data_IF_460590452563
#
_entry.id   IF_460590452563
#
_cell.length_a   1.000
_cell.length_b   1.000
_cell.length_c   1.000
_cell.angle_alpha   90.00
_cell.angle_beta   90.00
_cell.angle_gamma   90.00
#
_symmetry.space_group_name_H-M   'P 1'
#
loop_
_entity.id
_entity.type
_entity.pdbx_description
1 polymer ?
#
# COMPACT_ATOMS: atom_id res chain seq x y z
N UNK A 1 68.18 -22.89 24.55
CA UNK A 1 67.32 -22.89 24.58
C UNK A 1 66.70 -21.73 25.16
N UNK A 2 65.93 -20.78 24.88
CA UNK A 2 65.29 -19.60 26.37
C UNK A 2 63.73 -19.91 25.57
N UNK A 3 62.89 -20.11 26.38
CA UNK A 3 61.68 -19.28 26.68
C UNK A 3 60.80 -18.85 27.70
N UNK A 4 60.87 -18.07 28.53
CA UNK A 4 60.72 -17.04 29.37
C UNK A 4 59.10 -17.58 30.34
N UNK A 5 58.41 -17.57 30.89
CA UNK A 5 57.87 -17.06 32.29
C UNK A 5 56.11 -16.88 32.13
N UNK A 6 55.37 -17.89 32.46
CA UNK A 6 54.53 -17.49 32.85
C UNK A 6 53.86 -16.26 33.87
N UNK A 7 53.18 -14.81 33.84
CA UNK A 7 53.11 -14.07 34.54
C UNK A 7 51.35 -14.33 34.75
N UNK A 8 51.20 -14.58 35.77
CA UNK A 8 49.82 -14.06 36.59
C UNK A 8 49.80 -12.97 37.32
N UNK A 9 48.78 -12.17 37.04
CA UNK A 9 48.13 -11.23 38.07
C UNK A 9 47.30 -9.89 37.16
N UNK A 10 46.34 -9.56 38.18
CA UNK A 10 44.58 -9.58 37.67
C UNK A 10 44.24 -7.90 37.13
N UNK A 11 42.52 -8.39 37.34
CA UNK A 11 41.48 -7.31 37.54
C UNK A 11 41.87 -5.73 38.21
N UNK A 12 41.54 -5.41 36.71
CA UNK A 12 40.64 -3.98 37.18
C UNK A 12 40.66 -2.42 36.36
N UNK A 13 39.31 -2.51 36.19
CA UNK A 13 39.03 -0.82 35.45
C UNK A 13 38.89 -1.76 33.80
N UNK A 14 37.33 -1.73 33.54
CA UNK A 14 36.37 -0.63 32.95
C UNK A 14 35.11 -1.39 32.79
N UNK A 15 34.37 -0.83 33.82
CA UNK A 15 33.03 -1.25 33.86
C UNK A 15 32.89 0.35 33.78
N UNK A 16 32.85 1.34 32.95
CA UNK A 16 32.35 2.81 32.42
C UNK A 16 31.91 2.62 30.59
N UNK A 17 30.79 2.19 30.48
CA UNK A 17 29.97 2.31 29.44
C UNK A 17 28.96 1.46 28.99
N UNK A 18 28.03 1.52 30.00
CA UNK A 18 26.46 1.33 29.44
C UNK A 18 25.56 1.88 29.82
N UNK A 19 25.93 3.55 29.77
CA UNK A 19 24.65 4.24 29.07
C UNK A 19 24.73 4.69 27.86
N UNK A 20 23.68 4.49 27.42
CA UNK A 20 23.82 4.19 25.78
C UNK A 20 23.49 3.39 24.87
N UNK A 21 22.92 2.09 25.40
CA UNK A 21 22.22 1.04 24.55
C UNK A 21 21.49 1.49 23.72
N UNK A 22 21.39 2.24 22.58
CA UNK A 22 20.79 2.73 21.59
C UNK A 22 20.67 1.09 20.88
N UNK A 23 19.85 0.34 21.39
CA UNK A 23 19.36 -1.06 20.54
C UNK A 23 19.50 -0.55 19.04
N UNK A 24 20.35 -0.87 17.93
CA UNK A 24 20.00 -0.59 16.53
C UNK A 24 19.11 -1.77 16.09
N UNK A 25 18.32 -1.65 15.51
CA UNK A 25 17.61 -2.74 14.49
C UNK A 25 18.60 -3.67 14.03
N UNK A 26 18.84 -4.81 14.20
CA UNK A 26 20.02 -5.97 13.96
C UNK A 26 19.54 -6.32 12.41
N UNK A 27 20.64 -5.88 11.37
CA UNK A 27 20.74 -6.31 10.02
C UNK A 27 20.67 -7.52 9.59
N UNK A 28 20.18 -8.31 9.57
CA UNK A 28 21.05 -9.51 8.90
C UNK A 28 20.51 -9.26 7.41
N UNK A 29 21.46 -9.88 6.47
CA UNK A 29 21.31 -9.66 5.32
C UNK A 29 20.15 -11.10 4.54
N UNK A 30 19.23 -10.99 4.72
CA UNK A 30 18.23 -11.94 3.83
C UNK A 30 17.92 -11.99 1.89
N UNK A 31 18.49 -12.76 1.29
CA UNK A 31 18.14 -12.21 0.07
C UNK A 31 16.47 -12.73 -0.52
N UNK A 32 15.74 -11.36 -0.45
CA UNK A 32 14.24 -11.72 -1.17
C UNK A 32 14.42 -13.08 -2.07
N UNK A 33 13.72 -14.35 -1.97
CA UNK A 33 13.61 -15.33 -2.90
C UNK A 33 12.52 -14.65 -4.35
N UNK A 34 13.07 -14.99 -5.63
CA UNK A 34 12.45 -14.73 -6.72
C UNK A 34 11.21 -15.22 -6.51
N UNK A 35 9.95 -14.85 -7.02
CA UNK A 35 8.57 -15.19 -6.92
C UNK A 35 8.46 -16.00 -8.55
N UNK A 36 8.09 -17.59 -8.30
CA UNK A 36 7.45 -18.31 -9.49
C UNK A 36 6.80 -17.77 -10.19
N UNK A 37 5.90 -17.87 -11.09
CA UNK A 37 4.86 -17.56 -11.95
C UNK A 37 3.89 -19.09 -11.63
N UNK A 38 2.79 -18.80 -12.00
CA UNK A 38 1.83 -19.70 -11.34
C UNK A 38 1.51 -20.60 -12.22
N UNK A 39 1.75 -21.86 -12.28
CA UNK A 39 1.38 -22.97 -13.36
C UNK A 39 0.36 -23.62 -13.47
N UNK A 40 -0.10 -24.14 -14.52
CA UNK A 40 -1.04 -24.07 -14.88
C UNK A 40 -2.16 -23.54 -15.39
N UNK A 41 -3.50 -23.78 -15.34
CA UNK A 41 -4.79 -22.89 -15.93
C UNK A 41 -5.00 -22.21 -14.43
N UNK A 42 -5.04 -20.91 -14.46
CA UNK A 42 -5.46 -20.52 -12.57
C UNK A 42 -6.86 -20.12 -13.24
N UNK A 43 -7.59 -20.53 -12.40
CA UNK A 43 -8.94 -20.50 -12.14
C UNK A 43 -9.35 -19.09 -11.27
N UNK A 44 -9.88 -18.12 -12.52
CA UNK A 44 -10.44 -16.98 -12.04
C UNK A 44 -11.55 -17.07 -11.03
N UNK A 45 -11.67 -16.33 -10.13
CA UNK A 45 -13.20 -16.33 -9.49
C UNK A 45 -14.33 -15.80 -10.59
N UNK A 46 -15.41 -15.93 -10.14
CA UNK A 46 -16.80 -15.50 -10.79
C UNK A 46 -16.69 -13.77 -11.06
N UNK A 47 -16.24 -13.28 -9.76
CA UNK A 47 -16.30 -11.85 -9.47
C UNK A 47 -15.56 -11.31 -10.52
N UNK A 48 -14.11 -11.74 -10.63
CA UNK A 48 -13.03 -11.13 -11.27
C UNK A 48 -13.71 -10.23 -12.38
N UNK A 49 -14.17 -10.60 -13.05
CA UNK A 49 -14.64 -9.66 -14.27
C UNK A 49 -15.13 -8.08 -13.39
N UNK A 50 -15.22 -8.05 -12.39
CA UNK A 50 -15.74 -6.79 -11.37
C UNK A 50 -14.60 -5.95 -11.02
N UNK A 51 -13.47 -6.61 -10.96
CA UNK A 51 -11.66 -6.18 -11.10
C UNK A 51 -11.78 -4.75 -12.18
N UNK A 52 -11.40 -3.52 -11.78
CA UNK A 52 -11.05 -2.66 -12.34
C UNK A 52 -9.44 -2.52 -11.91
N UNK A 53 -8.78 -1.84 -12.61
CA UNK A 53 -7.37 -1.68 -13.02
C UNK A 53 -6.86 -0.38 -13.63
N UNK A 54 -6.34 0.22 -12.69
CA UNK A 54 -5.66 1.48 -12.72
C UNK A 54 -4.41 1.69 -13.09
N UNK A 55 -4.18 2.16 -14.44
CA UNK A 55 -2.44 1.95 -14.35
C UNK A 55 -1.68 3.08 -15.30
N UNK A 56 -0.10 3.48 -15.04
CA UNK A 56 0.11 4.23 -15.60
C UNK A 56 1.37 3.72 -17.30
N UNK A 57 1.77 2.43 -17.26
CA UNK A 57 1.62 1.57 -18.48
C UNK A 57 0.58 1.62 -19.01
N UNK A 58 -0.24 2.41 -20.30
CA UNK A 58 -1.24 2.77 -20.80
C UNK A 58 -1.53 3.74 -21.61
N UNK A 59 -0.91 4.14 -21.52
CA UNK A 59 -1.54 5.69 -22.53
C UNK A 59 -0.95 5.11 -24.05
N UNK A 60 -1.69 4.01 -24.69
CA UNK A 60 -1.05 3.84 -25.72
C UNK A 60 -1.61 2.39 -26.24
N UNK A 61 -2.03 1.95 -27.49
CA UNK A 61 -2.74 0.56 -27.31
C UNK A 61 -1.48 -1.00 -27.45
N UNK A 62 -0.53 -0.67 -27.57
CA UNK A 62 0.23 -2.21 -27.42
C UNK A 62 1.09 -2.88 -26.03
N UNK A 63 0.78 -1.87 -24.63
CA UNK A 63 1.33 -2.20 -23.60
C UNK A 63 0.19 -2.41 -22.56
N UNK A 64 -0.49 -3.53 -21.89
CA UNK A 64 -1.18 -3.52 -20.50
C UNK A 64 0.14 -3.79 -20.13
N UNK A 65 -0.47 -2.69 -18.69
CA UNK A 65 0.68 -2.82 -17.73
C UNK A 65 0.25 -4.07 -17.01
N UNK A 66 0.22 -4.52 -15.35
CA UNK A 66 0.25 -5.01 -14.43
C UNK A 66 -1.32 -5.13 -14.05
N UNK A 67 -1.85 -6.22 -14.74
CA UNK A 67 -3.23 -6.39 -14.24
C UNK A 67 -3.42 -7.56 -13.05
N UNK A 68 -4.16 -6.39 -12.00
CA UNK A 68 -4.79 -7.38 -10.76
C UNK A 68 -5.89 -8.27 -11.05
N UNK A 69 -6.17 -9.76 -10.78
CA UNK A 69 -7.07 -10.46 -10.88
C UNK A 69 -7.15 -11.03 -9.12
N UNK A 70 -8.43 -11.70 -9.50
CA UNK A 70 -8.83 -12.67 -8.15
C UNK A 70 -8.88 -13.79 -9.06
N UNK A 71 -7.99 -15.01 -7.65
CA UNK A 71 -7.93 -16.54 -8.44
C UNK A 71 -9.33 -17.34 -7.72
N UNK A 72 -9.74 -18.14 -7.85
CA UNK A 72 -10.16 -19.17 -6.60
C UNK A 72 -8.86 -20.38 -6.27
N UNK A 73 -8.78 -20.91 -5.16
CA UNK A 73 -7.87 -21.76 -5.25
C UNK A 73 -8.11 -22.95 -4.09
N UNK A 74 -8.21 -24.12 -3.92
CA UNK A 74 -8.27 -25.06 -2.66
C UNK A 74 -7.32 -25.28 -1.62
N UNK A 75 -7.91 -25.01 -0.08
CA UNK A 75 -7.27 -24.78 0.67
C UNK A 75 -7.37 -26.19 1.63
N UNK A 76 -6.39 -27.13 1.84
CA UNK A 76 -6.81 -28.26 3.23
C UNK A 76 -6.49 -27.71 4.59
N UNK A 77 -7.58 -27.80 5.78
CA UNK A 77 -6.97 -27.12 6.67
C UNK A 77 -7.37 -28.34 7.62
N UNK A 78 -6.86 -29.21 7.74
CA UNK A 78 -6.82 -30.08 9.03
C UNK A 78 -7.50 -31.55 8.03
N UNK A 79 -7.95 -31.51 7.06
CA UNK A 79 -9.01 -32.87 6.38
C UNK A 79 -9.65 -32.06 5.55
N UNK A 80 -10.01 -31.10 5.84
CA UNK A 80 -11.58 -29.89 5.61
C UNK A 80 -10.99 -29.21 3.97
N UNK A 81 -11.33 -29.62 2.91
CA UNK A 81 -11.12 -29.07 1.91
C UNK A 81 -12.29 -27.57 1.90
N UNK A 82 -11.73 -26.22 1.79
CA UNK A 82 -12.59 -24.89 1.18
C UNK A 82 -11.54 -24.25 -0.08
N UNK A 83 -12.89 -23.78 -0.59
CA UNK A 83 -12.51 -22.40 -1.18
C UNK A 83 -11.94 -21.36 -1.03
N UNK A 84 -11.06 -20.80 -1.23
CA UNK A 84 -10.27 -19.60 -1.01
C UNK A 84 -10.30 -19.03 -2.41
N UNK A 85 -10.07 -17.02 -1.97
CA UNK A 85 -10.24 -16.25 -3.16
C UNK A 85 -8.49 -15.43 -2.59
N UNK A 86 -8.12 -15.07 -3.91
CA UNK A 86 -6.75 -14.13 -3.36
C UNK A 86 -6.52 -13.17 -4.94
N UNK A 87 -5.88 -12.01 -4.56
CA UNK A 87 -5.33 -11.55 -5.57
C UNK A 87 -4.50 -12.05 -6.26
N UNK A 88 -4.12 -12.13 -7.85
CA UNK A 88 -2.94 -12.10 -8.09
C UNK A 88 -2.65 -10.74 -9.24
N UNK A 89 -0.96 -11.64 -9.98
CA UNK A 89 -0.95 -10.23 -10.70
C UNK A 89 -0.44 -10.90 -11.83
N UNK A 90 -1.39 -10.24 -12.94
CA UNK A 90 -0.53 -10.88 -14.57
C UNK A 90 0.15 -9.68 -14.81
N UNK A 91 1.76 -9.80 -15.26
CA UNK A 91 2.76 -8.83 -15.76
C UNK A 91 2.04 -8.85 -17.34
N UNK A 92 2.90 -7.78 -18.44
CA UNK A 92 1.94 -7.79 -19.46
C UNK A 92 3.11 -9.15 -20.35
N UNK A 93 4.06 -9.45 -19.66
CA UNK A 93 4.51 -10.98 -20.50
C UNK A 93 3.41 -12.43 -20.85
N UNK A 94 2.34 -11.79 -19.88
CA UNK A 94 1.11 -12.91 -19.25
C UNK A 94 1.34 -13.54 -18.10
N UNK A 95 2.28 -13.94 -17.83
CA UNK A 95 3.00 -14.56 -16.41
C UNK A 95 2.00 -14.19 -15.51
N UNK A 96 1.19 -15.31 -14.48
CA UNK A 96 0.32 -14.99 -13.59
C UNK A 96 1.14 -15.17 -12.24
N UNK A 97 1.38 -14.19 -10.90
CA UNK A 97 1.96 -14.47 -10.10
C UNK A 97 1.15 -14.27 -8.33
N UNK A 98 1.03 -15.11 -7.61
CA UNK A 98 1.02 -14.87 -6.19
C UNK A 98 1.49 -14.70 -5.19
N UNK A 99 1.52 -13.23 -4.68
CA UNK A 99 2.37 -12.96 -4.53
C UNK A 99 2.38 -12.61 -2.95
N UNK A 100 3.60 -12.70 -1.86
CA UNK A 100 4.02 -12.84 -0.61
C UNK A 100 4.04 -11.66 -0.14
N UNK A 101 4.53 -11.79 1.35
CA UNK A 101 5.16 -10.80 1.78
C UNK A 101 6.80 -10.11 1.70
N UNK A 102 7.58 -10.92 0.87
CA UNK A 102 8.75 -10.69 0.18
C UNK A 102 8.46 -9.41 -0.69
N UNK A 103 7.10 -9.12 -1.54
CA UNK A 103 7.08 -8.34 -2.16
C UNK A 103 6.20 -6.64 -1.61
N UNK A 104 5.58 -7.25 0.08
CA UNK A 104 5.01 -6.10 0.45
C UNK A 104 6.43 -5.39 1.22
N UNK A 105 5.77 -4.21 1.94
CA UNK A 105 6.71 -2.98 2.70
C UNK A 105 6.93 -4.03 3.94
N UNK A 106 8.34 -3.51 4.40
CA UNK A 106 8.67 -3.88 6.15
C UNK A 106 8.13 -3.62 6.70
N UNK A 107 7.31 -4.14 7.55
CA UNK A 107 6.28 -3.44 8.33
C UNK A 107 6.64 -2.75 9.44
N UNK A 108 6.49 -2.51 10.83
CA UNK A 108 7.39 -2.11 12.23
C UNK A 108 6.00 -3.37 13.15
N UNK A 109 7.49 -3.92 13.44
CA UNK A 109 6.83 -4.75 14.82
C UNK A 109 6.50 -3.86 16.09
N UNK A 110 5.84 -4.46 16.97
CA UNK A 110 5.36 -3.55 17.72
C UNK A 110 6.27 -3.27 18.97
N UNK A 111 7.70 -3.91 19.06
CA UNK A 111 8.80 -3.61 19.70
C UNK A 111 9.83 -2.72 19.11
N UNK A 112 9.83 -2.41 17.89
CA UNK A 112 10.61 -1.43 17.02
C UNK A 112 10.75 -0.08 18.06
N UNK A 113 11.24 0.60 18.00
CA UNK A 113 11.09 1.73 18.32
C UNK A 113 10.89 3.18 17.64
N UNK A 114 11.66 2.94 16.11
CA UNK A 114 11.34 3.76 15.29
C UNK A 114 9.93 3.69 14.68
N UNK A 115 8.85 2.61 14.76
CA UNK A 115 7.91 2.29 14.03
C UNK A 115 7.53 2.77 12.55
N UNK A 116 8.51 3.69 11.65
CA UNK A 116 8.65 4.07 10.65
C UNK A 116 8.43 3.01 9.27
N UNK A 117 7.93 2.82 8.54
CA UNK A 117 8.00 2.12 7.08
C UNK A 117 8.87 2.51 6.33
N UNK A 118 10.11 2.19 6.08
CA UNK A 118 11.16 2.83 5.18
C UNK A 118 10.75 2.98 3.72
N UNK A 119 11.22 3.95 3.56
CA UNK A 119 11.37 4.88 2.26
C UNK A 119 11.46 4.41 1.26
N UNK A 120 12.21 2.91 1.14
CA UNK A 120 12.77 2.39 -0.09
C UNK A 120 12.89 1.10 0.42
N UNK A 121 12.50 0.53 -0.85
CA UNK A 121 11.76 -1.31 -1.00
C UNK A 121 12.45 -1.58 -2.02
N UNK A 122 13.13 -2.73 -2.19
CA UNK A 122 13.32 -3.84 -3.38
C UNK A 122 12.68 -3.91 -3.72
N UNK A 123 11.23 -4.73 -3.35
CA UNK A 123 10.68 -5.26 -4.16
C UNK A 123 11.11 -6.76 -4.34
N UNK A 124 10.06 -7.68 -5.04
CA UNK A 124 10.66 -9.10 -5.58
C UNK A 124 10.67 -9.46 -6.85
N UNK A 125 11.92 -9.88 -7.00
CA UNK A 125 12.74 -10.20 -8.57
C UNK A 125 11.46 -11.55 -9.08
N UNK A 126 10.72 -11.23 -10.00
CA UNK A 126 10.20 -12.15 -10.83
C UNK A 126 10.57 -12.89 -11.64
N UNK A 127 10.51 -14.06 -12.35
CA UNK A 127 10.83 -15.47 -12.85
C UNK A 127 11.77 -14.97 -14.41
N UNK A 128 11.05 -13.45 -14.48
CA UNK A 128 11.47 -12.82 -16.10
C UNK A 128 12.80 -11.96 -16.08
N UNK A 129 13.14 -11.78 -14.77
CA UNK A 129 14.14 -10.70 -14.16
C UNK A 129 13.47 -9.47 -14.15
N UNK A 130 12.40 -9.28 -14.18
CA UNK A 130 11.44 -8.06 -13.63
C UNK A 130 11.34 -7.84 -11.68
N UNK A 131 11.28 -6.88 -11.44
CA UNK A 131 10.57 -6.57 -10.16
C UNK A 131 9.23 -5.81 -9.95
N UNK A 132 8.91 -6.55 -8.79
CA UNK A 132 7.33 -6.00 -8.28
C UNK A 132 7.22 -5.84 -6.95
N UNK A 133 6.54 -4.76 -6.17
CA UNK A 133 6.36 -4.04 -5.13
C UNK A 133 5.07 -3.61 -5.00
N UNK A 134 4.15 -3.92 -4.58
CA UNK A 134 2.92 -3.90 -3.79
C UNK A 134 2.44 -3.50 -2.07
N UNK A 135 1.90 -3.11 -2.08
CA UNK A 135 0.55 -2.78 -1.24
C UNK A 135 -0.95 -3.20 -1.23
N UNK A 136 -0.82 -4.05 0.08
CA UNK A 136 -0.11 -4.81 0.76
C UNK A 136 -0.59 -6.80 0.50
N UNK A 137 0.10 -7.71 0.34
CA UNK A 137 -0.67 -8.87 0.63
C UNK A 137 -0.84 -9.14 1.60
N UNK A 138 -1.65 -10.30 2.15
CA UNK A 138 -2.75 -10.58 2.84
C UNK A 138 -1.85 -11.10 4.08
N UNK A 139 -0.71 -11.47 3.61
CA UNK A 139 0.60 -12.46 4.67
C UNK A 139 1.23 -10.81 5.37
N UNK A 140 1.23 -9.63 4.34
CA UNK A 140 1.92 -8.56 5.19
C UNK A 140 0.62 -7.52 5.94
N UNK A 141 -0.31 -7.63 5.63
CA UNK A 141 -0.95 -7.14 6.56
C UNK A 141 -0.82 -6.90 8.01
N UNK A 142 -1.10 -5.70 8.50
CA UNK A 142 -0.60 -5.77 9.99
C UNK A 142 -1.60 -4.97 11.02
N UNK A 143 -1.68 -5.01 12.19
CA UNK A 143 -2.85 -4.18 13.17
C UNK A 143 -1.64 -2.94 13.16
N UNK A 144 -0.68 -2.82 13.09
CA UNK A 144 0.21 -2.00 13.47
C UNK A 144 0.31 -0.65 12.33
N UNK A 145 0.03 -1.13 11.37
CA UNK A 145 0.21 -0.36 10.05
C UNK A 145 -1.04 -0.34 8.85
N UNK A 146 -2.10 0.07 9.67
CA UNK A 146 -3.45 -0.19 8.91
C UNK A 146 -3.51 0.42 7.17
N UNK A 147 -2.61 1.30 6.94
CA UNK A 147 -2.63 1.17 5.68
C UNK A 147 -2.33 -0.04 4.62
N UNK A 148 -1.47 -1.65 5.49
CA UNK A 148 -1.29 -2.25 5.18
C UNK A 148 -2.38 -3.34 4.48
N UNK A 149 -3.77 -2.99 5.31
CA UNK A 149 -5.01 -4.01 5.45
C UNK A 149 -6.20 -3.37 4.54
N UNK A 150 -5.52 -3.94 2.91
CA UNK A 150 -6.48 -3.52 1.69
C UNK A 150 -6.90 -5.01 1.16
N UNK A 151 -8.54 -5.24 2.11
CA UNK A 151 -9.23 -6.02 1.22
C UNK A 151 -9.83 -6.38 -0.11
N UNK A 152 -9.84 -4.97 -0.30
CA UNK A 152 -10.63 -4.71 -1.19
C UNK A 152 -9.94 -4.21 -3.05
N UNK A 153 -8.84 -3.89 -2.62
CA UNK A 153 -8.06 -3.39 -3.68
C UNK A 153 -6.22 -3.96 -3.51
N UNK A 154 -5.58 -3.39 -3.86
CA UNK A 154 -4.18 -3.60 -4.24
C UNK A 154 -3.85 -2.62 -5.34
N UNK A 155 -2.56 -1.76 -4.57
CA UNK A 155 -1.54 -1.26 -5.57
C UNK A 155 -0.45 -1.32 -5.54
N UNK A 156 1.01 -0.79 -6.22
CA UNK A 156 2.20 -1.45 -6.66
C UNK A 156 2.85 -0.60 -7.64
N UNK A 157 4.02 -0.84 -7.64
CA UNK A 157 5.08 -0.71 -8.80
C UNK A 157 5.44 -2.01 -9.35
N UNK A 158 5.87 -1.80 -10.63
CA UNK A 158 6.16 -3.20 -11.40
C UNK A 158 7.83 -2.53 -12.39
N UNK A 159 8.67 -2.76 -12.25
CA UNK A 159 9.63 -2.38 -12.89
C UNK A 159 10.18 -3.43 -13.86
N UNK A 160 9.57 -3.51 -15.60
CA UNK A 160 10.11 -5.09 -16.28
C UNK A 160 11.98 -4.65 -16.36
N UNK A 161 11.90 -6.16 -17.08
CA UNK A 161 13.28 -6.37 -17.48
C UNK A 161 13.89 -5.48 -18.32
N UNK A 162 13.22 -4.61 -19.60
CA UNK A 162 14.10 -3.66 -20.41
C UNK A 162 14.21 -2.21 -19.29
N UNK A 163 13.49 -2.28 -18.22
CA UNK A 163 13.34 -0.31 -17.70
C UNK A 163 11.80 -0.26 -17.32
N UNK A 164 11.42 -0.70 -18.36
CA UNK A 164 9.86 -0.21 -18.54
C UNK A 164 8.83 -0.56 -16.63
N UNK A 165 8.41 0.65 -16.96
CA UNK A 165 7.54 1.01 -15.21
C UNK A 165 6.16 0.93 -15.74
N UNK A 166 5.98 0.45 -14.67
CA UNK A 166 4.32 0.81 -14.19
C UNK A 166 4.11 0.96 -13.05
N UNK A 167 2.99 1.61 -12.31
CA UNK A 167 2.58 2.25 -11.89
C UNK A 167 1.10 2.15 -11.24
N UNK A 168 0.35 1.09 -10.76
CA UNK A 168 -0.74 0.06 -10.85
C UNK A 168 -1.35 0.17 -9.28
N UNK A 169 -3.05 0.33 -9.52
CA UNK A 169 -3.81 0.41 -8.42
C UNK A 169 -4.75 -0.60 -9.08
N UNK A 170 -5.84 -1.12 -8.29
CA UNK A 170 -6.95 -2.20 -8.94
C UNK A 170 -7.47 -2.73 -7.72
N UNK A 171 -8.59 -3.16 -8.06
CA UNK A 171 -9.30 -4.09 -7.21
C UNK A 171 -10.61 -4.28 -7.43
N UNK A 172 -11.76 -4.06 -5.99
CA UNK A 172 -13.65 -4.02 -6.84
C UNK A 172 -13.71 -2.91 -6.06
N UNK A 173 -14.22 -1.81 -7.29
CA UNK A 173 -14.60 -0.77 -6.99
C UNK A 173 -15.79 -0.37 -6.25
N UNK A 174 -16.09 0.55 -5.37
CA UNK A 174 -17.38 0.48 -4.76
C UNK A 174 -18.63 0.30 -5.64
N UNK A 175 -19.63 -0.37 -5.14
CA UNK A 175 -20.62 -0.79 -6.51
C UNK A 175 -20.46 -1.92 -6.77
N UNK A 176 -19.24 -2.41 -7.10
CA UNK A 176 -18.74 -3.69 -7.89
C UNK A 176 -18.22 -4.90 -7.01
N UNK A 177 -18.48 -4.28 -5.58
CA UNK A 177 -18.02 -5.51 -4.62
C UNK A 177 -18.65 -6.90 -4.69
N UNK A 178 -18.28 -8.23 -4.60
CA UNK A 178 -18.99 -9.61 -4.19
C UNK A 178 -20.00 -9.38 -3.07
N UNK A 179 -21.53 -9.73 -3.26
CA UNK A 179 -21.97 -9.64 -2.20
C UNK A 179 -21.74 -10.65 -1.01
N UNK A 180 -22.07 -10.58 -0.09
CA UNK A 180 -21.43 -11.20 0.91
C UNK A 180 -22.55 -12.79 1.13
N UNK A 181 -22.04 -13.92 1.82
CA UNK A 181 -22.20 -15.33 1.60
C UNK A 181 -23.67 -15.47 2.07
N UNK A 182 -24.13 -14.07 3.06
CA UNK A 182 -25.42 -14.65 3.51
C UNK A 182 -26.22 -13.00 3.98
N UNK A 183 -27.10 -13.45 3.39
CA UNK A 183 -28.02 -12.07 3.09
C UNK A 183 -28.25 -11.41 2.31
N UNK A 184 -29.29 -9.92 1.89
CA UNK A 184 -29.44 -8.99 0.92
C UNK A 184 -27.72 -8.13 0.80
N UNK A 185 -27.85 -7.85 -0.18
CA UNK A 185 -26.69 -6.56 -0.48
C UNK A 185 -27.45 -5.90 -1.83
N UNK A 186 -27.22 -4.56 -1.58
CA UNK A 186 -27.87 -3.45 -2.76
C UNK A 186 -26.15 -3.16 -2.61
N UNK A 187 -25.59 -3.17 -3.83
CA UNK A 187 -24.33 -2.35 -4.01
C UNK A 187 -24.80 -0.97 -4.00
N UNK A 188 -23.60 -0.12 -3.58
CA UNK A 188 -24.14 1.22 -3.90
C UNK A 188 -23.79 1.58 -5.12
N UNK A 189 -24.52 3.35 -5.65
CA UNK A 189 -24.72 3.97 -6.54
C UNK A 189 -23.78 5.43 -6.62
N UNK A 190 -23.38 5.75 -5.22
CA UNK A 190 -22.78 6.89 -5.06
C UNK A 190 -22.29 7.35 -3.39
N UNK A 191 -21.57 7.48 -2.61
CA UNK A 191 -21.65 8.08 -1.93
C UNK A 191 -22.57 9.19 -0.90
N UNK A 192 -22.02 9.17 0.31
CA UNK A 192 -23.26 10.49 0.75
C UNK A 192 -21.66 10.86 2.60
N UNK A 193 -21.85 12.29 2.36
CA UNK A 193 -21.23 12.57 3.85
C UNK A 193 -20.11 12.75 3.59
N UNK A 194 -19.00 12.02 4.52
CA UNK A 194 -17.20 12.75 4.05
C UNK A 194 -16.56 11.66 4.61
N UNK A 195 -15.53 11.35 3.57
CA UNK A 195 -15.01 10.24 4.37
C UNK A 195 -13.17 10.62 4.40
N UNK A 196 -12.68 10.73 5.19
CA UNK A 196 -11.32 10.83 5.04
C UNK A 196 -10.55 9.51 5.12
N UNK A 197 -9.35 9.39 4.50
CA UNK A 197 -8.94 7.72 3.64
C UNK A 197 -7.05 8.81 4.95
N UNK A 198 -6.61 8.00 5.13
CA UNK A 198 -5.07 7.64 5.47
C UNK A 198 -4.33 7.03 4.13
N UNK A 199 -3.54 7.43 3.37
CA UNK A 199 -3.10 7.25 1.91
C UNK A 199 -1.12 7.40 2.29
N UNK A 200 -0.75 6.14 1.10
CA UNK A 200 0.37 5.70 0.96
C UNK A 200 0.58 5.58 -0.82
N UNK A 201 2.00 6.65 -1.18
CA UNK A 201 2.09 7.43 -2.35
C UNK A 201 3.27 6.12 -2.92
N UNK A 202 3.12 5.47 -4.02
CA UNK A 202 4.78 4.85 -4.31
C UNK A 202 4.91 5.43 -5.77
N UNK A 203 6.11 5.99 -6.02
CA UNK A 203 7.57 6.18 -7.08
C UNK A 203 7.88 5.08 -7.64
N UNK A 204 8.86 4.92 -8.80
CA UNK A 204 9.91 4.43 -9.40
C UNK A 204 10.61 5.51 -9.32
N UNK A 205 12.02 5.74 -8.68
CA UNK A 205 13.24 6.87 -8.70
C UNK A 205 14.42 5.76 -8.86
N UNK A 206 15.45 6.39 -10.01
CA UNK A 206 16.24 5.26 -10.01
C UNK A 206 16.52 4.12 -10.11
N UNK A 207 15.24 3.23 -10.56
CA UNK A 207 15.14 2.12 -10.40
C UNK A 207 15.07 1.30 -9.41
N UNK A 208 14.79 2.19 -8.27
CA UNK A 208 14.11 1.45 -7.03
C UNK A 208 12.54 2.02 -6.73
N UNK A 209 12.11 1.24 -5.69
CA UNK A 209 10.57 1.73 -5.23
C UNK A 209 10.54 2.27 -4.28
N UNK A 210 10.24 3.45 -3.90
CA UNK A 210 10.50 4.27 -2.98
C UNK A 210 8.91 5.07 -2.55
N UNK A 211 8.84 5.21 -1.49
CA UNK A 211 7.27 5.28 -0.94
C UNK A 211 7.13 7.16 -0.03
N UNK A 212 5.98 7.61 -0.12
CA UNK A 212 5.59 8.50 0.82
C UNK A 212 6.32 8.19 1.90
N UNK A 213 6.38 9.66 3.22
CA UNK A 213 6.40 9.16 4.17
C UNK A 213 5.52 8.51 5.40
N UNK A 214 5.56 7.50 5.88
CA UNK A 214 4.66 6.60 7.08
C UNK A 214 4.92 6.41 7.78
N UNK A 215 4.81 6.62 9.15
CA UNK A 215 5.15 6.46 10.47
C UNK A 215 3.58 6.00 10.94
N UNK A 216 2.86 4.88 11.36
CA UNK A 216 2.42 4.39 12.10
C UNK A 216 2.10 5.00 13.70
N UNK A 217 1.07 5.45 14.21
CA UNK A 217 0.52 5.32 15.68
C UNK A 217 1.20 4.83 16.78
N UNK A 218 2.27 4.57 17.50
CA UNK A 218 2.23 3.88 18.13
C UNK A 218 1.60 3.47 20.03
N UNK A 219 0.04 3.38 19.50
CA UNK A 219 -0.40 2.84 20.83
C UNK A 219 0.98 1.95 22.04
N UNK A 220 0.64 2.46 22.96
CA UNK A 220 1.18 1.25 24.22
C UNK A 220 -0.03 1.62 25.15
N UNK A 221 -0.93 -0.28 25.05
CA UNK A 221 -1.67 -0.58 25.71
C UNK A 221 -2.89 -0.08 26.64
N UNK A 222 -2.67 1.58 27.53
CA UNK A 222 -3.12 2.03 28.11
C UNK A 222 -3.34 3.46 27.80
N UNK A 223 -2.63 3.64 26.78
CA UNK A 223 -2.79 5.68 26.52
C UNK A 223 -3.37 5.26 25.49
N UNK A 224 -4.66 6.51 25.21
CA UNK A 224 -4.67 7.49 24.03
C UNK A 224 -4.23 7.86 23.56
N UNK A 225 -2.99 8.58 23.32
CA UNK A 225 -1.82 9.20 22.93
C UNK A 225 -1.04 8.02 22.41
N UNK A 226 -0.62 8.31 20.97
CA UNK A 226 0.56 7.84 20.38
C UNK A 226 2.24 8.39 21.14
N UNK A 227 2.81 6.93 21.69
CA UNK A 227 4.05 7.17 22.42
C UNK A 227 4.91 8.09 20.77
N UNK A 228 5.10 7.74 19.95
CA UNK A 228 5.79 8.78 18.47
C UNK A 228 4.55 9.45 18.21
N UNK A 229 5.57 10.30 17.17
CA UNK A 229 4.67 11.40 16.47
C UNK A 229 4.57 10.52 15.23
N UNK A 230 3.17 10.68 14.79
CA UNK A 230 2.67 10.16 13.39
C UNK A 230 3.02 10.42 12.24
N UNK A 231 3.17 9.98 10.99
CA UNK A 231 3.36 10.64 10.02
C UNK A 231 2.44 10.00 9.24
N UNK A 232 1.36 10.86 8.66
CA UNK A 232 0.46 10.20 7.92
C UNK A 232 -0.34 11.09 7.04
N UNK A 233 -0.53 10.73 5.15
CA UNK A 233 -0.65 11.38 4.30
C UNK A 233 -2.51 11.10 4.50
N UNK A 234 -3.19 11.95 4.09
CA UNK A 234 -4.44 11.81 4.13
C UNK A 234 -5.56 12.53 2.93
N UNK A 235 -6.39 12.26 1.92
CA UNK A 235 -7.39 12.49 0.99
C UNK A 235 -8.54 12.09 2.03
N UNK A 236 -9.25 13.32 1.73
CA UNK A 236 -10.84 13.36 2.19
C UNK A 236 -11.74 13.89 0.57
N UNK A 237 -12.73 12.97 0.89
CA UNK A 237 -13.42 13.14 -0.37
C UNK A 237 -14.90 13.58 0.69
N UNK A 238 -15.81 14.51 0.35
CA UNK A 238 -16.77 15.10 0.30
C UNK A 238 -17.87 14.70 -0.73
N UNK A 239 -18.84 13.89 -0.41
CA UNK A 239 -19.37 13.25 -1.62
C UNK A 239 -20.92 14.36 -1.44
N UNK A 240 -20.84 15.37 -0.28
CA UNK A 240 -22.16 16.06 -0.57
C UNK A 240 -21.49 17.52 -1.54
N UNK A 241 -20.43 17.67 -1.62
CA UNK A 241 -19.83 18.79 -2.70
C UNK A 241 -19.14 18.40 -3.72
N UNK A 242 -19.06 16.84 -3.94
CA UNK A 242 -18.12 16.46 -4.72
C UNK A 242 -17.03 16.64 -4.76
N UNK A 243 -16.32 17.09 -3.80
CA UNK A 243 -15.25 17.12 -3.90
C UNK A 243 -13.79 16.60 -3.34
N UNK A 244 -12.79 16.23 -3.82
CA UNK A 244 -11.63 16.20 -2.86
C UNK A 244 -10.10 16.30 -2.97
N UNK A 245 -9.61 16.54 -1.69
CA UNK A 245 -8.61 17.27 -1.23
C UNK A 245 -7.73 16.37 -0.29
N UNK A 246 -6.57 17.02 -0.66
CA UNK A 246 -5.66 15.85 0.40
C UNK A 246 -4.26 16.20 0.18
N UNK A 247 -3.39 15.84 0.66
CA UNK A 247 -1.45 15.79 0.45
C UNK A 247 -0.71 14.32 0.76
N UNK A 248 -0.34 14.53 -0.06
CA UNK A 248 0.90 12.59 -0.12
C UNK A 248 2.07 13.44 0.51
N UNK A 249 2.55 13.13 1.70
CA UNK A 249 3.97 13.69 2.04
C UNK A 249 4.89 12.94 1.76
N UNK A 250 5.62 13.68 0.89
CA UNK A 250 6.96 12.94 0.76
C UNK A 250 7.98 13.30 1.54
N UNK A 251 9.36 12.54 1.22
CA UNK A 251 10.73 12.21 1.97
C UNK A 251 11.95 12.86 1.05
N UNK A 252 12.84 12.07 1.32
CA UNK A 252 14.46 12.37 0.52
C UNK A 252 14.07 11.21 -0.73
N UNK A 253 13.22 10.36 -0.50
CA UNK A 253 13.77 8.83 -1.00
C UNK A 253 12.28 9.10 -2.63
N UNK A 254 11.55 9.63 -1.99
CA UNK A 254 10.03 9.78 -2.44
C UNK A 254 10.24 10.94 -3.40
N UNK A 255 10.91 12.11 -2.53
CA UNK A 255 10.63 13.01 -3.32
C UNK A 255 9.87 14.31 -2.81
N UNK A 256 9.28 15.07 -3.49
CA UNK A 256 8.55 16.29 -3.18
C UNK A 256 6.70 15.86 -3.01
N UNK A 257 6.39 16.29 -1.93
CA UNK A 257 5.11 16.29 -1.53
C UNK A 257 4.32 16.21 -2.83
N UNK A 258 3.41 15.66 -3.08
CA UNK A 258 1.84 15.62 -3.88
C UNK A 258 0.43 16.21 -3.29
N UNK A 259 0.32 17.44 -3.57
CA UNK A 259 -1.05 18.40 -3.43
C UNK A 259 -2.29 18.32 -4.10
N UNK A 260 -3.12 18.33 -3.53
CA UNK A 260 -4.86 17.88 -4.75
C UNK A 260 -5.23 19.18 -3.81
N UNK A 261 -5.94 19.78 -4.13
CA UNK A 261 -6.49 21.02 -3.39
C UNK A 261 -8.21 20.73 -3.79
N UNK A 262 -8.46 20.59 -5.29
CA UNK A 262 -9.89 20.45 -5.69
C UNK A 262 -10.15 19.41 -6.67
N UNK A 263 -10.20 18.38 -6.68
CA UNK A 263 -10.08 17.61 -6.95
C UNK A 263 -12.03 17.27 -7.40
N UNK A 264 -12.57 16.51 -8.50
CA UNK A 264 -13.78 16.24 -8.42
C UNK A 264 -13.97 14.89 -8.54
N UNK A 265 -15.11 14.84 -7.61
CA UNK A 265 -15.98 13.28 -7.40
C UNK A 265 -16.74 13.12 -8.33
N UNK A 266 -17.13 11.87 -9.35
CA UNK A 266 -18.06 12.02 -10.13
C UNK A 266 -18.64 10.66 -9.81
N UNK A 267 -19.84 10.18 -9.16
CA UNK A 267 -20.36 8.99 -8.67
C UNK A 267 -19.21 8.20 -8.00
N UNK A 268 -18.63 7.23 -7.95
CA UNK A 268 -17.72 6.48 -7.63
C UNK A 268 -15.81 6.21 -7.40
N UNK A 269 -16.10 7.68 -8.83
CA UNK A 269 -14.81 7.98 -9.65
C UNK A 269 -14.28 9.38 -8.74
N UNK A 270 -12.75 9.68 -9.04
CA UNK A 270 -12.36 11.03 -9.03
C UNK A 270 -11.78 11.10 -10.13
N UNK A 271 -11.50 12.85 -10.28
CA UNK A 271 -10.46 12.93 -10.98
C UNK A 271 -10.29 14.45 -11.09
N UNK A 272 -9.32 15.12 -11.41
CA UNK A 272 -8.47 16.56 -11.46
C UNK A 272 -7.19 16.75 -11.55
N UNK A 273 -6.54 17.56 -10.94
CA UNK A 273 -5.05 17.87 -11.34
C UNK A 273 -4.26 17.51 -9.60
N UNK A 274 -2.87 17.60 -9.85
CA UNK A 274 -2.22 17.92 -8.88
C UNK A 274 -0.93 18.12 -8.74
N UNK A 275 -0.58 19.23 -7.53
CA UNK A 275 0.82 19.54 -7.91
C UNK A 275 1.88 19.13 -7.39
N UNK A 276 3.38 19.01 -7.87
CA UNK A 276 4.21 18.33 -7.20
C UNK A 276 5.41 18.92 -7.54
N UNK A 277 6.35 19.59 -7.04
CA UNK A 277 7.88 20.44 -7.07
C UNK A 277 7.41 21.57 -8.63
N UNK A 278 6.09 22.29 -8.39
CA UNK A 278 5.47 23.02 -9.30
C UNK A 278 5.41 22.69 -10.77
N UNK A 279 5.21 21.26 -10.76
CA UNK A 279 4.58 20.67 -12.00
C UNK A 279 3.13 19.97 -11.42
N UNK A 280 2.34 20.38 -12.68
CA UNK A 280 1.04 19.76 -12.90
C UNK A 280 1.15 18.41 -13.54
N UNK A 281 0.44 17.17 -12.70
CA UNK A 281 0.01 15.96 -12.73
C UNK A 281 -1.16 16.00 -13.08
N UNK A 282 -2.18 15.21 -13.88
CA UNK A 282 -3.73 14.97 -13.66
C UNK A 282 -3.62 13.53 -13.15
N UNK A 283 -5.08 13.86 -11.94
CA UNK A 283 -5.06 12.97 -11.44
C UNK A 283 -6.27 12.09 -11.34
N UNK A 284 -6.17 10.59 -11.24
CA UNK A 284 -7.26 10.00 -11.91
C UNK A 284 -7.60 8.82 -10.59
N UNK A 285 -8.58 8.43 -9.98
CA UNK A 285 -8.92 7.55 -8.92
C UNK A 285 -10.17 6.81 -8.88
N UNK A 286 -10.39 5.79 -7.94
CA UNK A 286 -11.50 4.94 -7.81
C UNK A 286 -11.85 4.93 -6.34
N UNK A 287 -12.76 4.89 -5.47
CA UNK A 287 -13.09 4.36 -4.60
C UNK A 287 -13.50 2.97 -4.63
N UNK A 288 -13.13 1.57 -3.38
CA UNK A 288 -13.03 0.62 -3.49
C UNK A 288 -13.46 0.19 -2.40
N UNK A 289 -13.58 -1.37 -2.43
CA UNK A 289 -14.96 -1.82 -1.30
C UNK A 289 -16.48 -0.93 -0.82
N UNK A 290 -16.53 -1.12 0.59
CA UNK A 290 -18.17 -0.76 0.79
C UNK A 290 -17.43 0.67 1.00
N UNK A 291 -18.57 1.17 1.27
CA UNK A 291 -19.18 2.71 1.74
C UNK A 291 -19.43 2.37 3.27
N UNK A 292 -20.23 1.58 3.03
CA UNK A 292 -21.48 1.22 4.47
C UNK A 292 -21.51 -0.54 4.27
N UNK A 293 -20.74 -1.04 5.87
CA UNK A 293 -20.24 -1.94 6.10
C UNK A 293 -20.74 -2.64 7.25
N UNK A 294 -21.55 -4.05 7.52
CA UNK A 294 -21.69 -4.38 8.57
C UNK A 294 -20.85 -4.82 9.91
N UNK A 295 -20.88 -5.30 10.84
CA UNK A 295 -20.11 -5.88 11.52
C UNK A 295 -19.35 -6.30 10.84
N UNK A 296 -17.84 -5.89 11.12
CA UNK A 296 -16.51 -6.61 10.77
C UNK A 296 -15.70 -6.52 9.25
N UNK A 297 -16.96 -5.67 8.25
CA UNK A 297 -16.11 -5.75 7.14
C UNK A 297 -16.34 -3.28 6.60
N UNK A 298 -16.07 -3.14 6.97
CA UNK A 298 -16.11 -1.55 7.42
C UNK A 298 -14.84 -0.97 6.40
N UNK A 299 -14.21 -1.54 5.85
CA UNK A 299 -13.04 -1.28 5.02
C UNK A 299 -13.33 -0.29 4.05
N UNK A 300 -13.14 0.69 3.51
CA UNK A 300 -13.54 1.58 2.49
C UNK A 300 -11.88 2.02 2.06
N UNK A 301 -11.62 1.73 0.62
CA UNK A 301 -10.20 1.91 0.24
C UNK A 301 -10.74 2.92 -0.80
N UNK A 302 -9.72 3.74 -1.43
CA UNK A 302 -9.27 4.30 -2.22
C UNK A 302 -7.83 4.34 -3.07
N UNK A 303 -7.86 4.30 -4.32
CA UNK A 303 -6.98 4.17 -5.20
C UNK A 303 -6.61 4.84 -6.39
N UNK A 304 -5.57 5.54 -6.62
CA UNK A 304 -5.42 6.77 -7.78
C UNK A 304 -3.78 6.25 -8.43
N UNK A 305 -3.87 6.92 -9.25
CA UNK A 305 -2.60 7.76 -10.18
C UNK A 305 -2.54 9.24 -10.35
N UNK A 306 -1.05 9.65 -10.15
CA UNK A 306 -1.17 11.13 -10.64
C UNK A 306 0.02 10.93 -11.46
N UNK A 307 -0.39 11.13 -12.66
CA UNK A 307 0.78 11.58 -13.72
C UNK A 307 1.24 12.99 -14.46
N UNK A 308 2.44 13.10 -14.30
CA UNK A 308 2.89 14.25 -14.37
C UNK A 308 3.98 14.27 -15.78
N UNK A 309 3.28 15.03 -17.05
CA UNK A 309 3.73 15.10 -18.20
C UNK A 309 4.90 15.70 -18.19
N UNK A 310 4.98 16.69 -17.72
CA UNK A 310 5.87 17.34 -17.94
C UNK A 310 7.63 16.76 -16.81
N UNK A 311 7.56 16.01 -16.12
CA UNK A 311 8.31 15.25 -15.48
C UNK A 311 7.62 13.72 -15.19
N UNK A 312 7.36 12.59 -15.83
CA UNK A 312 6.98 11.26 -15.84
C UNK A 312 7.95 10.56 -14.31
N UNK A 313 9.03 11.30 -13.73
CA UNK A 313 9.83 10.76 -12.56
C UNK A 313 9.14 11.11 -11.46
N UNK A 314 7.85 12.10 -11.38
CA UNK A 314 7.29 12.09 -10.37
C UNK A 314 5.73 11.64 -10.52
N UNK A 315 5.76 10.93 -11.34
CA UNK A 315 4.32 9.78 -11.37
C UNK A 315 4.54 9.19 -10.62
N UNK A 316 3.11 8.96 -9.65
CA UNK A 316 3.43 8.41 -8.38
C UNK A 316 1.62 7.28 -8.66
N UNK A 317 1.25 6.25 -7.70
CA UNK A 317 0.44 5.60 -7.88
C UNK A 317 0.06 5.78 -6.07
N UNK A 318 -1.03 5.64 -5.44
CA UNK A 318 -1.05 5.72 -4.28
C UNK A 318 -2.83 4.76 -4.13
N UNK A 319 -2.53 4.67 -2.92
CA UNK A 319 -4.12 3.25 -1.99
C UNK A 319 -4.13 3.67 -0.86
N UNK A 320 -5.42 3.51 -0.34
CA UNK A 320 -5.15 3.86 1.37
C UNK A 320 -6.87 2.98 1.66
N UNK A 321 -6.53 2.99 2.91
CA UNK A 321 -7.80 2.79 3.38
C UNK A 321 -8.71 3.81 4.54
N UNK A 322 -10.18 4.21 4.58
CA UNK A 322 -10.50 4.96 5.30
C UNK A 322 -9.97 5.14 7.40
N UNK A 323 -9.92 6.34 7.00
CA UNK A 323 -8.91 6.79 8.35
C UNK A 323 -10.51 6.85 9.59
N UNK A 324 -11.27 7.86 8.83
CA UNK A 324 -12.74 8.46 9.50
C UNK A 324 -13.62 8.51 8.61
N UNK A 325 -14.99 8.01 9.23
CA UNK A 325 -16.24 7.97 7.70
C UNK A 325 -17.09 8.90 8.62
N UNK A 326 -17.77 9.60 8.35
CA UNK A 326 -18.94 10.46 8.55
C UNK A 326 -19.85 10.33 7.58
N UNK A 327 -20.66 9.82 7.54
CA UNK A 327 -21.86 9.20 6.28
C UNK A 327 -22.87 10.10 6.43
N UNK A 328 -23.54 10.27 7.60
CA UNK A 328 -24.21 11.89 7.68
C UNK A 328 -24.00 12.99 7.97
N UNK A 329 -22.45 13.64 7.56
CA UNK A 329 -22.12 14.59 7.87
C UNK A 329 -22.63 15.67 6.74
N UNK A 330 -22.80 16.87 7.06
CA UNK A 330 -23.53 18.25 5.92
C UNK A 330 -22.75 18.91 5.24
N UNK A 331 -21.68 18.92 6.03
CA UNK A 331 -20.41 20.15 5.41
C UNK A 331 -20.28 19.85 3.82
N UNK A 332 -19.50 21.03 3.54
CA UNK A 332 -19.30 21.19 1.96
C UNK A 332 -17.69 21.49 1.86
N UNK A 333 -17.03 21.34 2.69
CA UNK A 333 -15.54 21.39 2.87
C UNK A 333 -14.97 20.17 2.50
N UNK A 334 -13.77 20.06 2.60
CA UNK A 334 -12.90 18.53 2.61
C UNK A 334 -11.83 18.86 3.07
N UNK A 335 -12.19 19.33 4.45
CA UNK A 335 -11.21 19.37 5.93
C UNK A 335 -11.53 17.75 6.65
N UNK A 336 -10.26 17.64 7.07
CA UNK A 336 -9.93 15.98 7.08
C UNK A 336 -10.62 15.98 8.91
N UNK A 337 -11.12 14.94 8.57
CA UNK A 337 -12.23 13.98 10.23
C UNK A 337 -11.29 13.58 10.54
N UNK A 338 -11.09 13.65 11.96
CA UNK A 338 -10.03 13.13 12.94
C UNK A 338 -10.74 12.18 14.35
N UNK A 339 -9.88 11.21 14.57
CA UNK A 339 -10.00 10.44 15.20
C UNK A 339 -9.95 10.84 16.81
#
# INVERSE_FOLDING_TARGET
MKYKALSLLPLAAALAACAGGGVAEPHVPFSIPTATPLTGEVKLSDDNSKIENINTAGTGSTSSGISIQEREYKVNNYGYESTQKAFIFKTPGGAQYALSSYADPITPSYSSPDFKIPDRHAGQRLADGSRIFICCSDSGATDQAEITKQDYMKFGAWIGPNGEIDLFAGGFPVGKTPPPAWGTYTPETQGKGKITYQVWGIRVKNGQFVTSSYTPPKNSGYTFSPTNTPILSFITANFNSNKLAGEIIGNNDYGPNVKIENATISGLTFSGTAASDGKTGNLEGKFFGKFDGGWGNTETSIGGKITFDGDRSLDTVFGGVSYEKKLDDTTQDTNHLKK
#
